data_IF_834346253053
#
_entry.id   IF_834346253053
#
_cell.length_a   1.000
_cell.length_b   1.000
_cell.length_c   1.000
_cell.angle_alpha   90.00
_cell.angle_beta   90.00
_cell.angle_gamma   90.00
#
_symmetry.space_group_name_H-M   'P 1'
#
loop_
_entity.id
_entity.type
_entity.pdbx_description
1 polymer ?
#
# COMPACT_ATOMS: atom_id res chain seq x y z
N UNK A 1 24.44 48.93 27.76
CA UNK A 1 25.79 47.99 28.62
C UNK A 1 25.25 47.03 29.70
N UNK A 2 25.08 46.17 30.04
CA UNK A 2 25.04 45.47 31.36
C UNK A 2 26.26 45.44 31.71
N UNK A 3 25.76 45.78 33.32
CA UNK A 3 27.69 46.10 33.72
C UNK A 3 28.01 44.43 34.36
N UNK A 4 29.00 43.82 34.67
CA UNK A 4 29.39 42.66 34.97
C UNK A 4 28.70 42.41 36.54
N UNK A 5 28.89 43.56 37.43
CA UNK A 5 28.43 43.63 38.89
C UNK A 5 26.76 42.86 38.90
N UNK A 6 26.05 43.85 37.66
CA UNK A 6 24.44 43.14 37.74
C UNK A 6 24.39 42.09 37.52
N UNK A 7 25.26 41.84 36.45
CA UNK A 7 25.38 39.56 35.95
C UNK A 7 25.35 38.94 36.80
N UNK A 8 26.33 38.95 37.97
CA UNK A 8 26.50 38.53 39.09
C UNK A 8 25.59 38.25 40.27
N UNK A 9 25.10 39.39 40.27
CA UNK A 9 23.97 39.66 41.14
C UNK A 9 22.59 39.02 40.94
N UNK A 10 22.27 39.18 39.52
CA UNK A 10 21.38 38.48 39.02
C UNK A 10 21.07 36.90 38.96
N UNK A 11 22.52 36.23 38.63
CA UNK A 11 22.68 34.83 38.67
C UNK A 11 22.61 34.22 39.73
N UNK A 12 23.77 35.08 41.07
CA UNK A 12 23.54 34.41 42.30
C UNK A 12 22.01 34.23 43.11
N UNK A 13 21.38 35.36 42.42
CA UNK A 13 20.20 35.56 42.79
C UNK A 13 18.93 34.43 42.50
N UNK A 14 18.96 33.97 40.60
CA UNK A 14 18.92 32.96 40.89
C UNK A 14 18.76 31.52 41.13
N UNK A 15 20.10 31.45 41.43
CA UNK A 15 20.50 30.04 41.98
C UNK A 15 19.92 30.00 43.69
N UNK A 16 20.21 30.90 44.15
CA UNK A 16 19.85 31.09 45.59
C UNK A 16 18.11 30.35 45.67
N UNK A 17 17.08 31.48 44.86
CA UNK A 17 15.85 30.80 44.52
C UNK A 17 15.49 29.30 44.40
N UNK A 18 16.64 28.82 43.13
CA UNK A 18 16.66 27.15 42.98
C UNK A 18 16.82 26.48 44.20
N UNK A 19 17.91 26.73 45.12
CA UNK A 19 18.13 26.25 46.44
C UNK A 19 17.53 26.13 47.51
N UNK A 20 16.71 27.37 47.00
CA UNK A 20 14.95 27.31 48.24
C UNK A 20 14.65 26.20 47.64
N UNK A 21 14.28 26.29 46.28
CA UNK A 21 13.04 25.07 46.09
C UNK A 21 13.46 24.12 46.29
N UNK A 22 14.35 24.06 45.62
CA UNK A 22 15.02 22.34 45.75
C UNK A 22 14.96 21.72 47.30
N UNK A 23 15.22 22.64 48.41
CA UNK A 23 14.86 22.45 49.45
C UNK A 23 14.04 22.29 50.29
N UNK A 24 12.77 22.65 49.60
CA UNK A 24 11.42 22.51 50.12
C UNK A 24 10.50 21.41 48.85
N UNK A 25 10.67 21.99 48.10
CA UNK A 25 10.27 20.94 47.26
C UNK A 25 10.03 19.33 47.71
N UNK A 26 8.78 18.60 47.34
CA UNK A 26 8.21 17.02 47.47
C UNK A 26 7.76 16.94 46.24
N UNK A 27 7.12 15.61 46.27
CA UNK A 27 6.74 14.91 45.49
C UNK A 27 5.58 15.59 45.26
N UNK A 28 4.77 16.21 46.29
CA UNK A 28 3.29 16.78 45.25
C UNK A 28 3.22 18.41 45.32
N UNK A 29 4.87 18.58 44.67
CA UNK A 29 5.36 19.80 44.37
C UNK A 29 5.33 20.00 42.92
N UNK A 30 4.23 21.25 42.05
CA UNK A 30 4.60 22.17 40.67
C UNK A 30 5.78 22.89 41.07
N UNK A 31 6.82 22.38 40.24
CA UNK A 31 7.88 23.40 39.62
C UNK A 31 8.04 23.87 38.20
N UNK A 32 8.16 24.90 38.32
CA UNK A 32 8.12 26.03 37.05
C UNK A 32 9.13 26.68 36.60
N UNK A 33 10.36 26.55 36.07
CA UNK A 33 11.45 27.31 35.41
C UNK A 33 11.70 27.60 34.65
N UNK A 34 11.86 29.28 34.25
CA UNK A 34 11.99 29.89 33.22
C UNK A 34 13.61 29.88 32.80
N UNK A 35 13.70 29.51 31.71
CA UNK A 35 15.03 29.77 30.83
C UNK A 35 16.40 29.44 32.27
N UNK A 36 16.33 28.14 32.53
CA UNK A 36 17.34 27.45 33.37
C UNK A 36 18.62 27.49 32.80
N UNK A 37 19.53 27.69 33.75
CA UNK A 37 21.35 27.92 33.14
C UNK A 37 21.48 29.16 32.32
N UNK A 38 20.98 30.13 32.31
CA UNK A 38 21.40 31.45 32.11
C UNK A 38 22.16 32.21 33.01
N UNK A 39 22.67 33.23 32.53
CA UNK A 39 23.20 34.30 33.10
C UNK A 39 24.85 33.98 33.43
N UNK A 40 25.27 32.76 33.23
CA UNK A 40 26.96 32.48 32.87
C UNK A 40 27.56 32.01 32.05
N UNK A 41 28.60 31.31 32.00
CA UNK A 41 29.28 30.74 30.74
C UNK A 41 28.19 29.47 30.38
N UNK A 42 27.95 29.41 28.67
CA UNK A 42 26.90 28.42 28.40
C UNK A 42 27.47 26.92 29.08
N UNK A 43 28.53 26.80 29.14
CA UNK A 43 28.60 25.46 29.23
C UNK A 43 28.35 25.16 30.60
N UNK A 44 29.11 25.97 31.78
CA UNK A 44 28.70 25.75 32.91
C UNK A 44 27.06 26.02 33.53
N UNK A 45 26.56 26.42 32.72
CA UNK A 45 24.95 27.21 32.87
C UNK A 45 24.46 25.96 32.25
N UNK A 46 24.86 25.21 31.61
CA UNK A 46 24.10 23.76 31.34
C UNK A 46 24.09 22.72 32.01
N UNK A 47 25.56 22.99 32.73
CA UNK A 47 26.56 21.82 33.63
C UNK A 47 25.25 21.84 35.06
N UNK A 48 24.87 22.78 35.52
CA UNK A 48 24.67 23.31 36.38
C UNK A 48 22.52 23.09 36.39
N UNK A 49 22.34 23.48 34.65
CA UNK A 49 21.04 23.20 34.84
C UNK A 49 20.44 22.02 34.96
N UNK A 50 21.31 21.16 34.44
CA UNK A 50 21.47 19.43 34.08
C UNK A 50 21.45 19.18 35.70
N UNK A 51 22.09 19.28 36.79
CA UNK A 51 22.33 18.79 37.73
C UNK A 51 21.02 19.07 38.82
N UNK A 52 20.78 20.14 38.51
CA UNK A 52 19.03 20.23 39.16
C UNK A 52 17.94 20.06 38.72
N UNK A 53 17.53 19.87 37.18
CA UNK A 53 17.37 18.77 36.79
C UNK A 53 16.78 17.27 37.58
N UNK A 54 17.98 16.63 37.64
CA UNK A 54 18.28 15.57 37.99
C UNK A 54 18.09 15.43 39.53
N UNK A 55 18.12 16.68 39.91
CA UNK A 55 18.14 16.79 41.74
C UNK A 55 16.56 16.45 41.80
N UNK A 56 15.87 17.99 40.84
CA UNK A 56 14.57 17.70 41.31
C UNK A 56 13.51 16.43 40.63
N UNK A 57 14.03 15.62 39.99
CA UNK A 57 13.75 14.39 39.52
C UNK A 57 14.10 13.37 40.29
N UNK A 58 15.03 13.14 41.22
CA UNK A 58 14.96 12.23 42.39
C UNK A 58 13.98 12.67 43.45
N UNK A 59 13.51 13.54 43.89
CA UNK A 59 12.61 14.37 44.54
C UNK A 59 11.26 13.89 44.00
N UNK A 60 10.96 13.81 42.84
CA UNK A 60 9.64 12.89 42.09
C UNK A 60 8.85 14.33 41.91
N UNK A 61 9.10 15.21 42.24
CA UNK A 61 7.80 16.79 41.49
C UNK A 61 7.79 16.16 40.59
N UNK A 62 6.65 17.49 39.89
CA UNK A 62 6.24 17.70 38.95
C UNK A 62 6.76 19.10 38.31
N UNK A 63 8.09 18.76 36.94
CA UNK A 63 8.63 19.63 36.94
C UNK A 63 8.59 20.35 35.39
N UNK A 64 8.38 21.49 35.26
CA UNK A 64 8.39 22.45 33.57
C UNK A 64 9.84 23.45 33.72
N UNK A 65 10.57 22.91 32.47
CA UNK A 65 11.71 23.85 32.76
C UNK A 65 11.54 24.05 30.87
N UNK A 66 11.57 25.73 31.04
CA UNK A 66 12.25 26.21 29.07
C UNK A 66 13.51 26.49 29.66
N UNK A 67 14.69 26.24 28.33
CA UNK A 67 15.85 26.35 28.08
C UNK A 67 16.42 26.42 26.47
N UNK A 68 17.38 27.37 26.19
CA UNK A 68 17.86 26.97 25.22
C UNK A 68 18.80 26.30 25.10
N UNK A 69 19.75 25.79 25.65
CA UNK A 69 20.52 24.48 25.67
C UNK A 69 20.34 23.50 25.21
N UNK A 70 21.21 23.07 24.38
CA UNK A 70 21.27 21.87 23.01
C UNK A 70 21.23 20.87 23.96
N UNK A 71 22.28 21.06 24.93
CA UNK A 71 22.93 19.96 25.38
C UNK A 71 21.74 19.09 26.35
N UNK A 72 20.76 20.08 26.92
CA UNK A 72 19.65 19.22 27.40
C UNK A 72 18.57 18.68 26.99
N UNK A 73 18.73 19.15 25.74
CA UNK A 73 17.67 18.25 24.71
C UNK A 73 18.23 17.03 24.87
N UNK A 74 19.69 16.46 24.82
CA UNK A 74 19.66 15.30 24.96
C UNK A 74 19.88 14.37 26.20
N UNK A 75 19.97 15.53 27.40
CA UNK A 75 19.43 14.67 28.60
C UNK A 75 18.28 14.27 28.90
N UNK A 76 17.43 14.85 28.15
CA UNK A 76 15.70 14.46 28.21
C UNK A 76 15.80 13.19 27.41
N UNK A 77 16.43 12.77 26.31
CA UNK A 77 16.05 11.44 25.60
C UNK A 77 16.74 10.78 26.47
N UNK A 78 17.91 10.68 27.01
CA UNK A 78 18.70 9.67 28.13
C UNK A 78 17.90 9.31 28.96
N UNK A 79 17.43 10.30 30.03
CA UNK A 79 17.07 9.74 31.35
C UNK A 79 15.80 9.72 31.67
N UNK A 80 15.01 8.52 31.87
CA UNK A 80 14.14 8.19 32.34
C UNK A 80 13.44 9.04 32.96
N UNK A 81 12.12 9.40 32.95
CA UNK A 81 11.24 10.37 33.45
C UNK A 81 11.70 12.00 33.52
N UNK A 82 12.42 12.53 32.39
CA UNK A 82 12.63 13.56 31.84
C UNK A 82 12.01 13.47 30.09
N UNK A 83 11.49 14.51 29.84
CA UNK A 83 11.11 14.50 28.99
C UNK A 83 10.89 15.76 27.64
N UNK A 84 11.17 15.58 26.53
CA UNK A 84 11.33 17.44 26.02
C UNK A 84 9.97 17.60 25.35
N UNK A 85 9.81 18.68 25.33
CA UNK A 85 8.65 19.13 24.40
C UNK A 85 8.73 20.79 24.06
N UNK A 86 8.59 20.40 22.92
CA UNK A 86 8.96 22.17 21.98
C UNK A 86 7.08 22.55 21.56
N UNK A 87 6.99 24.02 21.47
CA UNK A 87 6.52 25.01 20.52
C UNK A 87 6.39 24.60 19.36
N UNK A 88 5.74 24.42 18.60
CA UNK A 88 5.70 23.90 16.52
C UNK A 88 5.68 25.12 16.41
N UNK A 89 6.40 25.04 15.89
CA UNK A 89 6.85 26.37 14.68
C UNK A 89 6.35 25.91 13.17
N UNK A 90 5.60 27.13 12.18
CA UNK A 90 5.56 26.49 10.77
C UNK A 90 6.50 27.42 9.99
N UNK A 91 7.43 26.01 9.73
CA UNK A 91 8.39 26.77 8.81
C UNK A 91 8.33 26.82 7.65
N UNK A 92 7.46 27.16 6.92
CA UNK A 92 7.01 27.46 5.27
C UNK A 92 6.61 28.99 5.51
N UNK A 93 6.16 29.36 6.69
CA UNK A 93 5.43 30.95 7.25
C UNK A 93 6.27 31.54 8.19
N UNK A 94 7.34 30.98 8.48
CA UNK A 94 7.87 31.43 9.69
C UNK A 94 7.39 31.72 11.12
N UNK A 95 6.17 31.48 11.41
CA UNK A 95 5.22 32.00 12.31
C UNK A 95 5.36 30.45 13.43
N UNK A 96 4.92 31.10 14.83
CA UNK A 96 4.57 30.62 15.59
C UNK A 96 3.16 30.01 15.64
N UNK A 97 3.05 28.21 16.30
CA UNK A 97 1.37 27.86 15.95
C UNK A 97 1.12 27.96 17.66
N UNK A 98 1.84 28.19 18.15
CA UNK A 98 1.18 27.84 20.00
C UNK A 98 1.13 26.65 20.27
N UNK A 99 1.50 25.53 19.37
CA UNK A 99 0.88 24.26 19.61
C UNK A 99 2.09 23.71 20.46
N UNK A 100 1.93 23.10 21.70
CA UNK A 100 3.03 22.05 22.40
C UNK A 100 2.74 20.78 21.70
N UNK A 101 4.31 20.65 21.49
CA UNK A 101 4.39 18.67 20.91
C UNK A 101 5.27 18.39 21.83
N UNK A 102 4.60 17.28 23.03
CA UNK A 102 5.22 16.68 23.76
C UNK A 102 6.77 15.39 23.20
N UNK A 103 7.06 15.20 23.71
CA UNK A 103 7.90 13.85 23.00
C UNK A 103 9.55 14.46 22.30
N UNK A 104 8.96 15.94 21.69
CA UNK A 104 10.07 16.69 20.60
C UNK A 104 10.99 17.42 21.27
N UNK A 105 12.15 17.12 20.79
CA UNK A 105 13.11 18.35 20.75
C UNK A 105 12.23 19.25 20.11
N UNK A 106 12.65 21.11 20.73
CA UNK A 106 12.62 22.08 19.01
C UNK A 106 13.84 22.32 18.61
N UNK A 107 13.56 22.83 17.87
CA UNK A 107 14.74 23.27 16.85
C UNK A 107 14.96 24.58 16.91
N UNK A 108 16.32 25.34 16.77
CA UNK A 108 16.44 26.42 16.86
C UNK A 108 16.34 27.50 15.45
N UNK A 109 15.42 28.29 15.43
CA UNK A 109 15.24 28.89 13.94
C UNK A 109 16.00 30.36 13.48
N UNK A 110 16.86 30.68 14.29
CA UNK A 110 17.43 32.13 14.59
C UNK A 110 17.60 32.45 12.89
N UNK A 111 18.25 31.30 12.26
CA UNK A 111 18.86 31.88 11.09
C UNK A 111 17.46 31.86 9.90
N UNK A 112 16.58 31.43 10.05
CA UNK A 112 15.34 31.14 8.94
C UNK A 112 15.01 32.75 9.57
N UNK A 113 14.93 33.22 10.98
CA UNK A 113 14.39 34.16 11.21
C UNK A 113 14.79 35.28 10.75
N UNK A 114 16.17 35.55 10.86
CA UNK A 114 17.58 36.53 10.11
C UNK A 114 16.96 36.47 8.75
N UNK A 115 17.03 35.63 8.06
CA UNK A 115 16.68 35.49 6.54
C UNK A 115 15.51 36.47 6.12
N UNK A 116 14.30 35.94 6.83
CA UNK A 116 13.06 36.83 6.20
C UNK A 116 13.43 38.38 7.38
N UNK A 117 14.32 38.61 8.40
CA UNK A 117 14.77 40.22 8.61
C UNK A 117 15.45 41.14 7.40
N UNK A 118 16.32 39.63 6.06
CA UNK A 118 16.32 40.38 5.35
C UNK A 118 18.58 40.68 5.52
N UNK A 119 18.77 39.54 6.51
CA UNK A 119 20.34 39.90 5.87
C UNK A 119 20.82 39.03 4.94
N UNK A 120 22.12 39.03 3.86
CA UNK A 120 22.38 38.88 2.93
C UNK A 120 22.97 37.08 3.06
N UNK A 121 23.55 36.21 1.99
CA UNK A 121 23.85 34.95 1.52
C UNK A 121 25.52 35.32 2.48
N UNK A 122 26.01 36.78 2.60
CA UNK A 122 27.44 36.63 2.86
C UNK A 122 27.23 36.58 4.49
N UNK A 123 26.57 37.18 4.96
CA UNK A 123 26.73 37.65 6.61
C UNK A 123 26.23 35.87 7.08
N UNK A 124 24.91 34.85 6.50
CA UNK A 124 24.89 33.90 6.72
C UNK A 124 25.74 32.74 6.43
N UNK A 125 27.24 33.19 5.82
CA UNK A 125 28.39 32.47 5.61
C UNK A 125 29.05 32.60 6.66
N UNK A 126 29.27 33.95 6.94
CA UNK A 126 30.34 34.34 8.21
C UNK A 126 29.92 33.67 9.55
N UNK A 127 28.57 33.84 9.77
CA UNK A 127 28.04 33.46 10.80
C UNK A 127 27.75 31.76 10.81
N UNK A 128 28.06 31.18 9.92
CA UNK A 128 28.18 29.38 9.96
C UNK A 128 29.69 29.45 10.29
N UNK A 129 30.41 30.06 10.11
CA UNK A 129 31.82 29.89 10.10
C UNK A 129 32.26 30.30 11.54
N UNK A 130 31.20 30.76 12.28
CA UNK A 130 31.33 31.91 13.74
C UNK A 130 30.25 30.67 14.84
N UNK A 131 29.57 29.47 14.42
CA UNK A 131 29.65 28.50 15.17
C UNK A 131 30.27 27.41 16.01
N UNK A 132 29.81 26.94 17.10
CA UNK A 132 30.59 25.98 17.33
C UNK A 132 30.33 24.45 16.32
N UNK A 133 30.71 23.89 15.77
CA UNK A 133 30.92 22.77 14.66
C UNK A 133 29.72 21.86 15.53
N UNK A 134 30.22 21.41 16.58
CA UNK A 134 29.75 19.87 17.37
C UNK A 134 28.29 20.39 18.07
N UNK A 135 27.61 21.71 18.62
CA UNK A 135 26.42 21.80 18.87
C UNK A 135 25.61 22.42 17.31
N UNK A 136 26.44 22.97 16.26
CA UNK A 136 25.73 22.53 15.17
C UNK A 136 25.27 21.27 14.29
N UNK A 137 25.95 20.03 14.85
CA UNK A 137 25.67 18.99 14.22
C UNK A 137 24.75 18.04 14.98
N UNK A 138 24.82 18.48 16.32
CA UNK A 138 23.27 17.81 17.11
C UNK A 138 21.94 18.58 16.57
N UNK A 139 22.03 19.62 16.51
CA UNK A 139 20.83 20.44 16.05
C UNK A 139 20.57 20.16 14.75
N UNK A 140 21.13 19.92 13.73
CA UNK A 140 21.25 19.19 12.48
C UNK A 140 20.55 18.22 12.50
N UNK A 141 21.19 17.06 13.15
CA UNK A 141 20.48 15.88 13.52
C UNK A 141 19.03 15.86 14.30
N UNK A 142 19.06 16.49 15.09
CA UNK A 142 17.61 17.13 15.77
C UNK A 142 16.79 17.34 14.30
N UNK A 143 17.08 18.37 13.50
CA UNK A 143 15.93 18.58 12.77
C UNK A 143 15.92 17.56 11.97
N UNK A 144 16.88 16.85 11.74
CA UNK A 144 16.35 15.56 10.69
C UNK A 144 15.61 14.29 10.68
N UNK A 145 15.90 13.97 12.67
CA UNK A 145 15.29 13.52 13.08
C UNK A 145 13.45 13.51 13.43
N UNK A 146 13.49 14.82 13.10
CA UNK A 146 11.79 15.70 13.57
C UNK A 146 11.28 15.05 12.23
N UNK A 147 12.50 15.94 11.07
CA UNK A 147 11.57 15.91 9.83
C UNK A 147 11.33 14.07 9.04
N UNK A 148 12.50 13.40 9.83
CA UNK A 148 11.81 11.79 9.20
C UNK A 148 10.86 11.94 10.29
N UNK A 149 10.68 12.08 11.63
CA UNK A 149 9.46 11.72 11.92
C UNK A 149 8.02 12.39 11.63
N UNK A 150 8.18 13.45 11.47
CA UNK A 150 6.86 14.03 10.73
C UNK A 150 6.42 13.04 9.17
N UNK A 151 7.55 12.59 8.69
CA UNK A 151 6.95 12.03 7.05
C UNK A 151 7.09 10.72 7.66
N UNK A 152 7.13 9.79 8.67
CA UNK A 152 6.61 8.74 9.19
C UNK A 152 5.10 8.91 9.57
N UNK A 153 5.00 9.70 10.38
CA UNK A 153 3.62 9.68 11.13
C UNK A 153 2.49 9.94 10.35
N UNK A 154 2.46 11.31 8.92
CA UNK A 154 1.94 11.11 7.53
C UNK A 154 2.06 9.94 6.88
N UNK A 155 2.72 8.71 6.62
CA UNK A 155 2.88 7.34 6.36
C UNK A 155 2.25 6.59 6.60
N UNK A 156 2.09 6.55 8.22
CA UNK A 156 1.63 5.58 8.88
C UNK A 156 -0.38 6.15 9.20
N UNK A 157 -0.56 7.33 8.79
CA UNK A 157 -1.82 7.66 8.73
C UNK A 157 -2.40 7.17 7.29
N UNK A 158 -1.70 7.26 6.12
CA UNK A 158 -2.29 6.47 4.92
C UNK A 158 -2.48 5.05 5.14
N UNK A 159 -1.25 4.45 5.52
CA UNK A 159 -1.75 3.00 5.72
C UNK A 159 -2.71 2.62 6.85
N UNK A 160 -2.91 3.59 7.79
CA UNK A 160 -4.14 2.91 8.39
C UNK A 160 -5.26 3.80 7.85
N UNK A 161 -5.85 4.66 6.53
CA UNK A 161 -6.89 4.83 5.87
C UNK A 161 -7.03 3.47 4.64
N UNK A 162 -5.65 2.83 4.29
CA UNK A 162 -5.83 2.37 3.58
C UNK A 162 -6.11 0.75 3.97
N UNK A 163 -5.40 0.63 5.28
CA UNK A 163 -5.90 -1.08 5.40
C UNK A 163 -7.46 -0.93 6.05
N UNK A 164 -7.91 0.17 6.64
CA UNK A 164 -9.21 0.51 7.03
C UNK A 164 -10.38 -0.20 5.41
N UNK A 165 -9.49 1.03 4.91
CA UNK A 165 -10.42 0.36 3.00
C UNK A 165 -10.17 -0.94 2.83
N UNK A 166 -9.05 -1.47 2.62
CA UNK A 166 -9.04 -3.01 2.47
C UNK A 166 -9.84 -3.80 2.99
N UNK A 167 -9.83 -3.52 4.63
CA UNK A 167 -10.71 -4.10 5.65
C UNK A 167 -12.36 -4.08 4.60
N UNK A 168 -12.67 -2.67 4.98
CA UNK A 168 -14.00 -2.75 4.10
C UNK A 168 -14.71 -3.30 3.05
N UNK A 169 -13.42 -3.30 2.06
CA UNK A 169 -13.47 -4.14 -0.01
C UNK A 169 -13.68 -5.66 0.61
N UNK A 170 -12.81 -6.34 1.51
CA UNK A 170 -12.81 -7.44 1.70
C UNK A 170 -14.17 -8.13 2.50
N UNK A 171 -14.99 -7.38 3.06
CA UNK A 171 -15.91 -7.65 3.70
C UNK A 171 -17.12 -7.93 2.97
N UNK A 172 -16.76 -6.79 2.29
CA UNK A 172 -18.06 -6.83 0.08
C UNK A 172 -17.62 -7.89 -0.36
N UNK A 173 -16.49 -8.53 -0.70
CA UNK A 173 -16.25 -9.43 -1.55
C UNK A 173 -16.87 -10.81 -1.09
N UNK A 174 -16.81 -10.80 0.69
CA UNK A 174 -16.86 -11.77 1.70
C UNK A 174 -18.62 -12.45 1.26
N UNK A 175 -19.30 -11.14 1.81
CA UNK A 175 -20.83 -10.87 1.49
C UNK A 175 -20.93 -11.09 0.12
N UNK A 176 -20.49 -10.83 -0.90
CA UNK A 176 -20.80 -11.16 -2.29
C UNK A 176 -20.37 -12.36 -2.80
N UNK A 177 -19.80 -12.87 -2.16
CA UNK A 177 -19.61 -14.51 -3.09
C UNK A 177 -20.52 -15.36 -1.55
N UNK A 178 -20.30 -15.03 -0.96
CA UNK A 178 -21.61 -16.08 0.04
C UNK A 178 -23.14 -15.75 -0.82
N UNK A 179 -23.47 -14.40 -1.34
CA UNK A 179 -25.01 -14.52 -1.99
C UNK A 179 -24.61 -15.03 -3.67
N UNK A 180 -23.39 -15.23 -3.73
CA UNK A 180 -23.09 -15.36 -5.53
C UNK A 180 -23.54 -17.71 -4.76
N UNK A 181 -23.16 -17.52 -4.19
CA UNK A 181 -23.37 -19.05 -3.88
C UNK A 181 -24.36 -19.73 -3.28
N UNK A 182 -25.03 -18.72 -2.74
CA UNK A 182 -26.83 -19.34 -2.07
C UNK A 182 -27.29 -19.02 -3.60
N UNK A 183 -27.05 -18.25 -4.30
CA UNK A 183 -28.02 -17.94 -5.85
C UNK A 183 -27.40 -19.16 -7.05
N UNK A 184 -26.80 -19.55 -6.65
CA UNK A 184 -26.17 -20.71 -6.99
C UNK A 184 -27.28 -21.92 -6.84
N UNK A 185 -26.88 -21.78 -5.97
CA UNK A 185 -27.72 -23.26 -5.08
C UNK A 185 -29.00 -23.31 -5.37
N UNK A 186 -29.87 -22.24 -5.25
CA UNK A 186 -31.14 -22.26 -5.47
C UNK A 186 -31.00 -22.17 -7.24
N UNK A 187 -30.73 -22.07 -8.06
CA UNK A 187 -30.19 -22.01 -9.75
C UNK A 187 -30.55 -23.59 -9.87
N UNK A 188 -29.37 -24.19 -9.09
CA UNK A 188 -29.76 -25.62 -9.38
C UNK A 188 -30.55 -26.36 -8.70
N UNK A 189 -31.08 -25.93 -7.53
CA UNK A 189 -32.24 -26.73 -6.71
C UNK A 189 -33.48 -26.28 -7.74
N UNK A 190 -33.91 -25.31 -8.37
CA UNK A 190 -34.65 -25.28 -9.45
C UNK A 190 -34.66 -25.85 -10.74
N UNK A 191 -33.80 -25.80 -11.64
CA UNK A 191 -33.27 -26.42 -12.56
C UNK A 191 -33.35 -27.98 -12.15
N UNK A 192 -33.16 -28.52 -11.18
CA UNK A 192 -33.42 -30.39 -10.97
C UNK A 192 -34.93 -30.41 -10.60
N UNK A 193 -35.85 -29.30 -10.08
CA UNK A 193 -37.45 -29.36 -9.78
C UNK A 193 -38.10 -28.98 -10.98
N UNK A 194 -37.49 -28.96 -11.94
CA UNK A 194 -37.97 -27.97 -13.68
C UNK A 194 -37.39 -29.40 -14.23
N UNK A 195 -36.41 -29.95 -14.46
CA UNK A 195 -35.98 -31.20 -14.68
C UNK A 195 -36.53 -32.67 -14.19
N UNK A 196 -37.18 -32.75 -13.21
CA UNK A 196 -38.12 -33.76 -12.71
C UNK A 196 -39.02 -33.61 -13.24
N UNK A 197 -39.76 -32.52 -13.26
CA UNK A 197 -41.52 -32.55 -13.96
C UNK A 197 -41.70 -32.68 -15.38
N UNK A 198 -40.29 -32.19 -15.79
CA UNK A 198 -40.21 -32.44 -17.51
C UNK A 198 -40.17 -34.39 -17.84
N UNK A 199 -39.06 -34.55 -16.78
CA UNK A 199 -39.26 -36.12 -16.77
C UNK A 199 -40.64 -36.56 -16.71
N UNK A 200 -41.08 -36.24 -15.64
CA UNK A 200 -42.71 -37.02 -15.18
C UNK A 200 -43.51 -36.80 -16.49
N UNK A 201 -43.51 -35.34 -17.13
CA UNK A 201 -44.58 -35.11 -18.14
C UNK A 201 -44.37 -36.11 -19.11
N UNK A 202 -42.67 -36.35 -19.99
CA UNK A 202 -42.54 -37.09 -20.57
C UNK A 202 -42.73 -38.64 -20.58
N UNK A 203 -42.51 -38.74 -19.21
CA UNK A 203 -43.39 -40.76 -18.95
C UNK A 203 -44.69 -40.28 -19.11
N UNK A 204 -45.61 -39.32 -18.71
CA UNK A 204 -46.54 -39.64 -18.82
C UNK A 204 -47.44 -39.81 -20.57
N UNK A 205 -46.53 -38.68 -21.22
CA UNK A 205 -46.74 -39.04 -22.71
C UNK A 205 -46.29 -39.98 -23.06
N UNK A 206 -44.95 -40.76 -22.73
CA UNK A 206 -44.47 -42.18 -23.04
C UNK A 206 -45.82 -43.52 -22.75
N UNK A 207 -46.28 -43.44 -21.47
CA UNK A 207 -47.38 -44.44 -21.24
C UNK A 207 -48.77 -44.17 -21.67
N UNK A 208 -49.35 -43.08 -21.93
CA UNK A 208 -50.14 -42.99 -23.25
C UNK A 208 -50.03 -43.42 -24.16
N UNK A 209 -49.02 -43.51 -25.00
CA UNK A 209 -48.29 -43.76 -26.45
C UNK A 209 -48.26 -45.16 -26.16
N UNK A 210 -48.07 -46.16 -25.56
CA UNK A 210 -47.89 -47.62 -25.26
C UNK A 210 -49.06 -47.85 -24.56
N UNK A 211 -50.15 -46.82 -24.12
CA UNK A 211 -51.49 -47.46 -23.95
C UNK A 211 -52.49 -47.66 -25.35
N UNK A 212 -51.97 -46.72 -26.14
CA UNK A 212 -52.55 -46.54 -27.31
C UNK A 212 -52.38 -47.83 -28.48
N UNK A 213 -50.95 -47.72 -28.16
CA UNK A 213 -50.26 -49.46 -28.94
C UNK A 213 -51.07 -50.97 -28.31
N UNK A 214 -51.06 -50.56 -27.14
CA UNK A 214 -51.89 -51.78 -26.69
C UNK A 214 -53.30 -52.29 -27.19
N UNK A 215 -54.05 -51.25 -26.91
CA UNK A 215 -55.77 -51.31 -27.24
C UNK A 215 -55.72 -51.41 -28.78
N UNK A 216 -55.14 -50.84 -29.75
CA UNK A 216 -55.34 -50.75 -31.10
C UNK A 216 -54.83 -52.00 -31.85
N UNK A 217 -54.46 -53.13 -30.70
CA UNK A 217 -54.41 -54.60 -31.62
C UNK A 217 -53.27 -54.90 -33.02
N UNK A 218 -52.06 -54.12 -32.96
CA UNK A 218 -51.08 -54.94 -33.61
C UNK A 218 -51.31 -54.14 -35.41
N UNK A 219 -51.66 -53.23 -35.34
CA UNK A 219 -51.86 -52.72 -36.92
C UNK A 219 -50.37 -52.31 -37.12
N UNK A 220 -49.79 -53.05 -38.73
CA UNK A 220 -48.52 -52.69 -38.47
C UNK A 220 -47.84 -51.28 -38.61
N UNK A 221 -48.35 -50.08 -39.54
CA UNK A 221 -48.36 -48.51 -39.46
C UNK A 221 -48.56 -48.44 -38.18
N UNK A 222 -49.36 -48.14 -37.39
CA UNK A 222 -49.40 -47.76 -35.62
C UNK A 222 -48.18 -47.99 -34.76
N UNK A 223 -47.89 -48.92 -34.59
CA UNK A 223 -46.24 -49.06 -34.35
C UNK A 223 -45.29 -49.24 -35.16
N UNK A 224 -45.32 -48.72 -36.22
CA UNK A 224 -44.13 -47.94 -37.27
C UNK A 224 -43.85 -46.76 -36.68
N UNK A 225 -45.36 -45.87 -36.27
CA UNK A 225 -44.98 -44.30 -36.17
C UNK A 225 -45.10 -44.35 -34.88
N UNK A 226 -45.39 -45.16 -33.97
CA UNK A 226 -45.06 -45.27 -32.48
C UNK A 226 -43.89 -45.25 -32.10
N UNK A 227 -43.00 -46.02 -32.75
CA UNK A 227 -40.95 -46.54 -32.70
C UNK A 227 -40.68 -45.43 -32.72
N UNK A 228 -41.53 -44.67 -33.98
CA UNK A 228 -40.22 -43.54 -34.43
C UNK A 228 -40.83 -42.13 -33.45
N UNK A 229 -41.96 -41.94 -33.00
CA UNK A 229 -42.33 -40.99 -32.14
C UNK A 229 -41.24 -41.53 -30.86
N UNK A 230 -41.34 -42.55 -30.20
CA UNK A 230 -40.05 -42.90 -29.53
C UNK A 230 -38.68 -42.64 -29.51
N UNK A 231 -38.69 -42.96 -30.80
CA UNK A 231 -37.18 -42.68 -30.68
C UNK A 231 -36.86 -41.24 -31.04
N UNK A 232 -38.06 -40.42 -31.63
CA UNK A 232 -37.51 -38.71 -31.38
C UNK A 232 -37.61 -37.89 -30.06
N UNK A 233 -38.21 -39.04 -29.44
CA UNK A 233 -38.45 -38.42 -27.81
C UNK A 233 -36.99 -39.12 -27.18
N UNK A 234 -36.07 -39.78 -27.78
CA UNK A 234 -34.70 -40.41 -27.02
C UNK A 234 -33.99 -40.02 -27.75
N UNK A 235 -33.81 -39.30 -29.28
CA UNK A 235 -32.91 -38.37 -29.56
C UNK A 235 -33.34 -37.06 -28.73
N UNK A 236 -34.09 -36.46 -28.38
CA UNK A 236 -34.30 -34.94 -27.66
C UNK A 236 -34.02 -35.19 -26.42
N UNK A 237 -33.35 -36.55 -25.64
CA UNK A 237 -32.80 -36.42 -24.51
C UNK A 237 -31.87 -36.72 -24.41
N UNK A 238 -30.59 -36.53 -25.36
CA UNK A 238 -29.55 -36.59 -25.28
C UNK A 238 -29.39 -35.18 -24.72
N UNK A 239 -29.13 -34.89 -23.30
CA UNK A 239 -28.33 -33.62 -23.06
C UNK A 239 -26.91 -33.43 -23.07
N UNK A 240 -26.65 -32.91 -24.62
CA UNK A 240 -25.68 -32.70 -25.19
C UNK A 240 -25.16 -31.26 -24.28
N UNK A 241 -24.01 -31.56 -23.34
CA UNK A 241 -23.38 -30.12 -22.52
C UNK A 241 -23.63 -28.97 -23.60
N UNK A 242 -24.17 -28.13 -23.75
CA UNK A 242 -24.64 -26.86 -24.51
C UNK A 242 -22.85 -26.92 -25.34
N UNK A 243 -23.28 -27.41 -26.27
CA UNK A 243 -22.23 -26.99 -27.45
C UNK A 243 -22.37 -25.19 -27.71
N UNK A 244 -21.14 -25.06 -27.17
CA UNK A 244 -21.46 -23.29 -27.50
C UNK A 244 -22.53 -22.74 -28.76
N UNK A 245 -23.33 -22.47 -28.56
CA UNK A 245 -24.46 -21.98 -29.43
C UNK A 245 -23.65 -20.58 -29.92
N UNK A 246 -22.72 -20.89 -30.82
CA UNK A 246 -21.66 -19.58 -30.97
C UNK A 246 -23.40 -19.00 -32.09
N UNK A 247 -23.84 -17.58 -30.91
CA UNK A 247 -25.55 -17.36 -31.96
C UNK A 247 -24.33 -15.57 -32.28
N UNK A 248 -24.93 -14.99 -33.85
CA UNK A 248 -25.14 -15.17 -34.68
C UNK A 248 -23.59 -13.94 -34.83
N UNK A 249 -23.00 -14.34 -36.23
CA UNK A 249 -22.28 -13.14 -36.91
C UNK A 249 -20.63 -13.31 -36.82
N UNK A 250 -20.35 -14.18 -38.00
CA UNK A 250 -18.86 -13.65 -38.55
C UNK A 250 -18.78 -12.47 -38.78
N UNK A 251 -18.27 -11.95 -37.81
CA UNK A 251 -17.50 -10.79 -38.21
C UNK A 251 -16.27 -11.46 -37.86
N UNK A 252 -15.37 -11.68 -39.27
CA UNK A 252 -13.59 -12.06 -38.05
C UNK A 252 -13.09 -10.92 -38.11
N UNK A 253 -12.70 -11.05 -36.48
CA UNK A 253 -11.86 -10.12 -35.65
C UNK A 253 -10.54 -10.58 -35.96
N UNK A 254 -9.88 -8.99 -36.83
CA UNK A 254 -8.67 -9.27 -37.22
C UNK A 254 -7.74 -8.30 -36.10
N UNK A 255 -6.52 -9.12 -35.95
CA UNK A 255 -5.21 -7.78 -35.25
C UNK A 255 -5.19 -6.70 -36.01
N UNK A 256 -5.65 -5.93 -35.02
CA UNK A 256 -5.76 -4.36 -35.43
C UNK A 256 -7.46 -3.77 -35.16
N UNK A 257 -8.19 -4.84 -34.59
CA UNK A 257 -9.69 -4.34 -35.10
C UNK A 257 -9.78 -3.34 -33.51
N UNK A 258 -10.39 -2.36 -33.46
CA UNK A 258 -11.35 -1.41 -32.80
C UNK A 258 -12.47 -2.63 -31.98
N UNK A 259 -12.40 -3.13 -30.54
CA UNK A 259 -13.54 -3.98 -30.32
C UNK A 259 -13.89 -3.02 -29.08
N UNK A 260 -15.24 -3.54 -28.49
CA UNK A 260 -15.80 -3.13 -27.25
C UNK A 260 -16.17 -4.28 -26.71
N UNK A 261 -15.32 -4.55 -25.20
CA UNK A 261 -16.23 -5.48 -24.77
C UNK A 261 -17.72 -5.33 -23.96
N UNK A 262 -18.70 -6.51 -24.72
CA UNK A 262 -19.87 -6.86 -24.18
C UNK A 262 -20.01 -6.34 -22.32
N UNK A 263 -21.07 -5.60 -22.14
CA UNK A 263 -21.04 -5.44 -20.93
C UNK A 263 -20.32 -4.51 -20.01
N UNK A 264 -19.39 -4.36 -20.83
CA UNK A 264 -18.45 -2.84 -20.49
C UNK A 264 -18.52 -1.15 -21.46
N UNK A 265 -17.92 -0.33 -21.29
CA UNK A 265 -17.83 0.46 -21.91
C UNK A 265 -16.13 0.51 -22.44
N UNK A 266 -15.58 -0.09 -21.96
CA UNK A 266 -14.12 -0.42 -22.60
C UNK A 266 -14.00 -0.40 -23.82
N UNK A 267 -13.57 0.13 -24.48
CA UNK A 267 -12.77 0.16 -25.77
C UNK A 267 -11.36 -0.08 -25.88
N UNK A 268 -10.81 -0.61 -27.09
CA UNK A 268 -9.20 -1.06 -27.34
C UNK A 268 -9.03 -2.15 -28.74
N UNK A 269 -7.88 -1.91 -29.04
CA UNK A 269 -7.37 -2.45 -30.46
C UNK A 269 -7.26 -4.11 -29.68
N UNK A 270 -7.23 -5.01 -30.60
CA UNK A 270 -7.19 -6.28 -30.71
C UNK A 270 -5.61 -6.50 -31.20
N UNK A 271 -4.51 -7.10 -30.41
CA UNK A 271 -2.88 -6.92 -30.54
C UNK A 271 -2.96 -8.43 -30.54
N UNK A 272 -3.87 -9.70 -29.88
CA UNK A 272 -3.14 -10.71 -29.89
C UNK A 272 -4.45 -11.42 -30.12
N UNK A 273 -4.76 -12.62 -31.19
CA UNK A 273 -5.84 -13.68 -31.03
C UNK A 273 -5.45 -15.05 -31.20
N UNK A 274 -5.93 -15.95 -29.87
CA UNK A 274 -5.63 -17.48 -29.52
C UNK A 274 -6.69 -18.33 -29.92
N UNK A 275 -6.96 -18.32 -30.71
CA UNK A 275 -7.73 -19.16 -31.46
C UNK A 275 -8.34 -20.15 -31.00
N UNK A 276 -7.01 -21.01 -30.07
CA UNK A 276 -6.68 -22.45 -29.65
C UNK A 276 -7.56 -22.21 -28.27
N UNK A 277 -7.43 -21.13 -27.69
CA UNK A 277 -8.16 -20.86 -25.86
C UNK A 277 -9.46 -20.36 -26.29
N UNK A 278 -9.59 -19.60 -27.56
CA UNK A 278 -10.34 -18.61 -27.45
C UNK A 278 -10.67 -17.35 -26.55
N UNK A 279 -9.10 -17.06 -26.39
CA UNK A 279 -8.87 -16.13 -25.91
C UNK A 279 -8.23 -14.69 -26.92
N UNK A 280 -8.50 -14.00 -26.60
CA UNK A 280 -7.74 -12.36 -27.38
C UNK A 280 -7.62 -10.85 -26.52
N UNK A 281 -6.52 -10.75 -26.69
CA UNK A 281 -5.89 -9.60 -25.84
C UNK A 281 -6.15 -8.35 -26.54
N UNK A 282 -6.64 -7.32 -26.15
CA UNK A 282 -7.07 -5.91 -26.24
C UNK A 282 -6.29 -5.41 -25.43
N UNK A 283 -5.95 -4.03 -26.15
CA UNK A 283 -5.46 -2.60 -25.98
C UNK A 283 -6.31 -1.52 -25.57
N UNK A 284 -6.45 -1.34 -24.15
CA UNK A 284 -7.33 -0.03 -23.98
C UNK A 284 -6.56 1.12 -23.22
N UNK A 285 -6.19 2.30 -23.92
CA UNK A 285 -5.74 3.23 -23.28
C UNK A 285 -3.95 2.69 -22.41
N UNK A 286 -3.57 1.91 -23.51
CA UNK A 286 -1.99 0.94 -22.47
C UNK A 286 -2.52 0.24 -21.78
N UNK A 287 -3.50 -0.70 -21.64
CA UNK A 287 -3.33 -1.75 -20.69
C UNK A 287 -4.38 -3.09 -21.56
N UNK A 288 -3.55 -4.02 -21.35
CA UNK A 288 -3.51 -5.07 -21.74
C UNK A 288 -4.61 -6.09 -21.49
N UNK A 289 -5.39 -6.38 -21.76
CA UNK A 289 -6.86 -7.07 -21.49
C UNK A 289 -6.91 -7.87 -21.75
N UNK A 290 -6.98 -9.75 -21.33
CA UNK A 290 -6.83 -10.54 -21.97
C UNK A 290 -8.81 -10.97 -21.82
N UNK A 291 -9.41 -11.03 -23.10
CA UNK A 291 -10.99 -11.69 -22.88
C UNK A 291 -11.10 -12.77 -23.80
N UNK A 292 -12.72 -13.15 -23.82
CA UNK A 292 -12.74 -14.11 -24.87
C UNK A 292 -13.00 -13.65 -25.87
N UNK A 293 -13.06 -14.25 -27.19
CA UNK A 293 -13.65 -13.76 -28.83
C UNK A 293 -15.20 -13.54 -28.27
N UNK A 294 -15.99 -14.12 -27.57
CA UNK A 294 -17.15 -14.15 -27.51
C UNK A 294 -17.58 -12.98 -26.81
N UNK A 295 -17.11 -12.07 -25.75
CA UNK A 295 -16.87 -10.99 -25.15
C UNK A 295 -16.92 -9.68 -25.84
N UNK A 296 -16.58 -9.60 -27.66
CA UNK A 296 -16.07 -8.64 -28.06
C UNK A 296 -17.05 -8.40 -29.15
N UNK A 297 -17.35 -7.10 -29.38
CA UNK A 297 -18.35 -6.51 -30.55
C UNK A 297 -17.04 -5.73 -31.12
N UNK A 298 -17.68 -5.59 -32.95
CA UNK A 298 -16.32 -4.47 -33.21
C UNK A 298 -17.13 -3.52 -33.33
N UNK A 299 -16.37 -2.16 -32.92
CA UNK A 299 -17.04 -0.87 -33.02
C UNK A 299 -15.83 -0.14 -34.06
N UNK A 300 -16.81 1.46 -34.61
CA UNK A 300 -16.16 2.38 -35.67
C UNK A 300 -15.49 2.85 -34.48
N UNK A 301 -14.35 3.35 -35.75
CA UNK A 301 -13.01 4.09 -35.61
C UNK A 301 -13.73 5.48 -35.02
N UNK A 302 -13.71 5.58 -33.44
CA UNK A 302 -13.92 6.84 -32.64
C UNK A 302 -12.59 7.29 -32.83
N UNK A 303 -12.53 8.80 -33.54
CA UNK A 303 -11.51 9.63 -33.43
C UNK A 303 -11.31 9.89 -32.19
N UNK A 304 -10.16 9.66 -31.88
CA UNK A 304 -9.33 10.52 -30.73
C UNK A 304 -9.98 11.90 -30.05
N UNK A 305 -10.70 12.20 -29.72
CA UNK A 305 -10.83 13.16 -28.83
C UNK A 305 -10.57 13.65 -27.89
N UNK A 306 -9.20 13.45 -27.37
CA UNK A 306 -8.67 13.81 -25.92
C UNK A 306 -9.16 14.70 -25.31
N UNK A 307 -9.91 14.31 -24.13
CA UNK A 307 -10.25 14.79 -23.02
C UNK A 307 -9.78 13.90 -21.98
N UNK A 308 -8.54 14.38 -21.60
CA UNK A 308 -7.64 13.84 -20.74
C UNK A 308 -8.50 13.42 -19.17
N UNK A 309 -9.45 13.00 -19.27
CA UNK A 309 -9.93 12.14 -17.91
C UNK A 309 -8.92 11.64 -17.70
N UNK A 310 -7.67 12.38 -16.38
CA UNK A 310 -6.87 12.02 -15.61
C UNK A 310 -7.45 11.15 -14.59
N UNK A 311 -7.52 9.52 -14.95
CA UNK A 311 -7.27 8.45 -13.88
C UNK A 311 -6.33 8.99 -13.54
N UNK A 312 -5.59 9.17 -11.95
CA UNK A 312 -4.84 9.51 -11.56
C UNK A 312 -4.76 8.16 -10.69
N UNK A 313 -4.44 6.60 -11.02
CA UNK A 313 -3.58 5.46 -10.57
C UNK A 313 -2.56 6.53 -9.99
N UNK A 314 -2.31 6.85 -9.08
CA UNK A 314 -0.28 6.43 -8.21
C UNK A 314 0.10 5.76 -8.83
N UNK A 315 1.14 6.32 -10.23
CA UNK A 315 2.68 5.46 -10.71
C UNK A 315 3.04 5.86 -9.35
N UNK A 316 3.17 4.10 -8.69
CA UNK A 316 3.84 3.82 -7.54
C UNK A 316 5.46 4.16 -8.41
N UNK A 317 6.50 4.61 -7.97
CA UNK A 317 7.86 4.62 -8.61
C UNK A 317 8.03 3.22 -9.26
N UNK A 318 8.63 2.96 -10.43
CA UNK A 318 8.87 1.64 -11.04
C UNK A 318 10.14 1.00 -10.79
N UNK A 319 9.41 0.17 -9.56
CA UNK A 319 10.39 -1.03 -9.49
C UNK A 319 11.04 -2.06 -9.88
N UNK A 320 12.26 -1.36 -10.31
CA UNK A 320 12.99 -2.61 -10.88
C UNK A 320 13.59 -3.95 -10.69
N UNK A 321 13.43 -3.51 -9.09
CA UNK A 321 14.34 -4.34 -7.80
C UNK A 321 13.44 -4.63 -6.63
N UNK A 322 13.45 -5.93 -6.40
CA UNK A 322 12.37 -6.19 -5.29
C UNK A 322 13.54 -6.48 -4.06
N UNK A 323 13.45 -5.80 -3.05
CA UNK A 323 14.63 -6.58 -1.59
C UNK A 323 13.44 -7.58 -0.29
N UNK A 324 14.05 -8.76 -0.42
CA UNK A 324 13.18 -9.58 0.16
C UNK A 324 13.94 -10.44 1.34
N UNK A 325 15.41 -9.18 1.60
CA UNK A 325 16.35 -10.17 2.73
C UNK A 325 15.47 -9.82 4.19
N UNK A 326 15.81 -11.11 4.79
CA UNK A 326 14.62 -11.00 5.80
C UNK A 326 13.48 -11.13 6.29
N UNK A 327 13.00 -11.39 4.96
CA UNK A 327 11.64 -12.00 5.29
C UNK A 327 11.59 -13.40 5.56
N UNK A 328 10.26 -13.76 5.92
CA UNK A 328 9.93 -15.10 6.20
C UNK A 328 9.53 -15.71 5.00
N UNK A 329 9.82 -17.17 4.54
CA UNK A 329 9.67 -17.79 2.66
C UNK A 329 8.06 -17.65 2.84
N UNK A 330 7.35 -17.45 3.72
CA UNK A 330 5.87 -17.04 3.35
C UNK A 330 5.05 -15.90 2.79
N UNK A 331 5.95 -14.68 3.58
CA UNK A 331 5.92 -13.19 3.19
C UNK A 331 6.57 -13.10 1.74
N UNK A 332 8.08 -13.73 1.42
CA UNK A 332 8.48 -12.99 0.43
C UNK A 332 7.63 -14.10 -0.85
N UNK A 333 6.94 -15.14 -0.71
CA UNK A 333 6.06 -15.75 -1.47
C UNK A 333 4.94 -14.97 -2.25
N UNK A 334 4.63 -13.95 -1.53
CA UNK A 334 3.25 -12.82 -1.60
C UNK A 334 4.24 -11.86 -2.32
N UNK A 335 5.31 -11.56 -1.83
CA UNK A 335 5.92 -10.17 -2.22
C UNK A 335 6.43 -10.26 -3.64
N UNK A 336 6.55 -11.41 -3.77
CA UNK A 336 7.37 -12.16 -5.32
C UNK A 336 6.37 -12.04 -6.26
N UNK A 337 5.27 -12.67 -5.94
CA UNK A 337 4.44 -12.76 -6.70
C UNK A 337 3.78 -11.69 -7.15
N UNK A 338 3.34 -10.66 -6.15
CA UNK A 338 3.14 -9.44 -6.80
C UNK A 338 3.89 -8.17 -7.54
N UNK A 339 4.87 -8.42 -7.29
CA UNK A 339 6.53 -7.86 -7.81
C UNK A 339 6.50 -8.12 -9.59
N UNK A 340 6.29 -9.23 -9.99
CA UNK A 340 6.25 -10.24 -11.02
C UNK A 340 5.20 -9.77 -12.38
N UNK A 341 3.83 -9.80 -11.54
CA UNK A 341 2.73 -9.11 -12.04
C UNK A 341 2.76 -7.40 -12.09
N UNK A 342 3.36 -6.61 -11.14
CA UNK A 342 3.27 -5.05 -11.39
C UNK A 342 4.04 -5.17 -12.71
N UNK A 343 5.56 -5.86 -12.89
CA UNK A 343 6.51 -5.39 -13.40
C UNK A 343 6.39 -5.87 -14.67
N UNK A 344 5.27 -7.33 -15.21
CA UNK A 344 5.02 -7.69 -16.32
C UNK A 344 3.87 -6.48 -17.11
N UNK A 345 2.55 -6.17 -15.74
CA UNK A 345 2.13 -5.19 -16.53
C UNK A 345 2.36 -3.42 -16.60
N UNK A 346 3.71 -3.14 -16.30
CA UNK A 346 4.73 -2.33 -16.35
C UNK A 346 5.21 -2.71 -17.21
N UNK A 347 5.16 -3.82 -18.09
CA UNK A 347 6.15 -3.72 -19.41
C UNK A 347 7.92 -3.52 -18.93
N UNK A 348 8.28 -4.23 -18.01
CA UNK A 348 9.45 -4.56 -17.60
C UNK A 348 9.77 -5.71 -18.28
N UNK A 349 11.15 -5.25 -19.02
CA UNK A 349 11.62 -6.66 -19.43
C UNK A 349 12.52 -7.93 -18.83
N UNK A 350 12.66 -6.95 -18.09
CA UNK A 350 13.87 -7.64 -16.88
C UNK A 350 13.69 -6.76 -15.49
N UNK A 351 13.53 -7.86 -14.02
CA UNK A 351 13.79 -7.19 -13.06
C UNK A 351 14.54 -8.33 -11.94
N UNK A 352 14.66 -7.40 -10.87
CA UNK A 352 15.83 -8.11 -9.76
C UNK A 352 15.00 -8.68 -8.39
N UNK A 353 15.36 -9.97 -8.04
CA UNK A 353 15.31 -9.87 -6.72
C UNK A 353 16.41 -10.04 -5.50
N UNK A 354 16.37 -9.51 -4.89
CA UNK A 354 17.56 -9.38 -3.82
C UNK A 354 17.11 -10.05 -2.95
N UNK A 355 17.65 -11.84 -2.63
CA UNK A 355 17.39 -12.18 -1.64
C UNK A 355 18.26 -12.65 -0.27
N UNK A 356 19.38 -12.27 -0.72
CA UNK A 356 20.69 -12.44 0.07
C UNK A 356 20.97 -14.09 -0.55
N UNK A 357 22.55 -14.44 0.07
CA UNK A 357 23.46 -15.78 0.16
C UNK A 357 22.94 -16.77 1.41
N UNK A 358 22.75 -15.99 2.49
CA UNK A 358 22.24 -16.69 3.95
C UNK A 358 22.10 -18.12 3.44
N UNK A 359 20.95 -19.04 3.97
CA UNK A 359 21.36 -20.18 3.95
C UNK A 359 20.28 -20.76 2.97
N UNK A 360 20.45 -19.79 1.93
CA UNK A 360 19.52 -20.08 0.80
C UNK A 360 18.04 -20.15 0.47
N UNK A 361 17.41 -20.34 1.53
CA UNK A 361 15.72 -20.80 1.79
C UNK A 361 14.84 -19.91 0.85
N UNK A 362 15.38 -18.36 1.11
CA UNK A 362 14.89 -16.95 -0.07
C UNK A 362 14.95 -17.68 -1.36
N UNK A 363 16.63 -18.21 -1.57
CA UNK A 363 16.74 -18.51 -3.02
C UNK A 363 16.07 -19.68 -3.64
N UNK A 364 15.47 -20.35 -3.00
CA UNK A 364 14.76 -21.73 -3.22
C UNK A 364 13.07 -21.40 -3.40
N UNK A 365 12.61 -20.59 -2.48
CA UNK A 365 11.06 -19.82 -2.88
C UNK A 365 11.47 -19.08 -4.46
N UNK A 366 12.65 -18.26 -4.41
CA UNK A 366 12.53 -17.27 -5.69
C UNK A 366 12.44 -18.09 -6.81
N UNK A 367 13.18 -18.90 -6.69
CA UNK A 367 13.74 -20.01 -7.87
C UNK A 367 12.08 -20.83 -8.41
N UNK A 368 11.63 -21.60 -7.35
CA UNK A 368 10.28 -22.58 -7.17
C UNK A 368 9.56 -21.77 -7.87
N UNK A 369 8.97 -20.12 -7.54
CA UNK A 369 8.24 -19.06 -7.70
C UNK A 369 8.21 -19.08 -9.63
N UNK A 370 9.50 -18.75 -9.55
CA UNK A 370 9.67 -18.14 -11.18
C UNK A 370 9.54 -18.91 -11.70
N UNK A 371 10.08 -20.64 -11.68
CA UNK A 371 10.11 -21.85 -12.61
C UNK A 371 8.43 -21.93 -12.68
N UNK A 372 7.40 -22.11 -12.00
CA UNK A 372 5.84 -22.16 -12.19
C UNK A 372 5.42 -20.67 -12.64
N UNK A 373 5.93 -19.62 -12.63
CA UNK A 373 5.03 -18.83 -13.52
C UNK A 373 5.34 -18.84 -15.27
N UNK A 374 3.95 -18.40 -15.61
CA UNK A 374 3.81 -18.90 -17.10
C UNK A 374 4.45 -17.21 -17.56
N UNK A 375 4.64 -16.08 -16.89
CA UNK A 375 4.96 -14.78 -17.38
C UNK A 375 6.53 -14.60 -17.84
N UNK A 376 7.24 -15.79 -17.32
CA UNK A 376 8.89 -15.79 -16.85
C UNK A 376 9.69 -16.22 -18.32
N UNK A 377 9.88 -15.85 -18.81
CA UNK A 377 11.04 -16.50 -20.31
C UNK A 377 12.30 -16.79 -19.86
N UNK A 378 12.88 -15.96 -19.04
CA UNK A 378 14.24 -17.40 -18.18
C UNK A 378 14.77 -16.63 -16.39
N UNK A 379 15.21 -17.15 -15.92
CA UNK A 379 15.76 -16.55 -15.15
C UNK A 379 17.40 -17.52 -14.63
N UNK A 380 18.08 -16.65 -14.33
CA UNK A 380 19.58 -16.38 -13.91
C UNK A 380 20.22 -15.82 -12.04
N UNK A 381 20.85 -16.57 -12.08
CA UNK A 381 22.01 -15.24 -11.20
C UNK A 381 22.34 -14.54 -11.33
N UNK A 382 22.35 -13.38 -10.65
CA UNK A 382 23.27 -11.67 -11.43
C UNK A 382 24.75 -12.59 -11.13
N UNK A 383 25.35 -11.27 -12.17
CA UNK A 383 26.76 -11.33 -11.94
C UNK A 383 27.67 -10.91 -10.62
N UNK A 384 28.63 -11.08 -10.31
CA UNK A 384 28.97 -10.73 -9.11
C UNK A 384 29.34 -9.73 -8.77
N UNK A 385 29.50 -8.74 -9.49
CA UNK A 385 29.28 -7.58 -9.89
C UNK A 385 28.21 -6.70 -9.08
N UNK A 386 26.99 -7.46 -9.48
CA UNK A 386 25.62 -7.11 -8.82
C UNK A 386 25.36 -7.58 -7.79
N UNK A 387 25.67 -8.59 -7.09
CA UNK A 387 25.30 -9.30 -6.02
C UNK A 387 25.32 -10.97 -5.89
N UNK A 388 25.94 -11.16 -7.05
CA UNK A 388 25.72 -12.63 -7.50
C UNK A 388 25.11 -13.52 -7.00
N UNK A 389 24.77 -14.56 -6.45
CA UNK A 389 24.22 -15.69 -5.63
C UNK A 389 23.14 -15.47 -5.16
N UNK A 390 23.38 -14.07 -4.61
CA UNK A 390 22.61 -13.40 -3.43
C UNK A 390 21.33 -12.13 -4.02
N UNK A 391 21.01 -12.67 -5.89
CA UNK A 391 20.24 -11.62 -6.33
C UNK A 391 19.79 -13.15 -7.78
N UNK A 392 18.67 -12.76 -7.99
CA UNK A 392 18.27 -13.74 -9.20
C UNK A 392 17.43 -12.48 -9.90
N UNK A 393 18.19 -12.37 -11.18
CA UNK A 393 17.34 -11.70 -12.10
C UNK A 393 16.43 -12.37 -12.76
N UNK A 394 15.27 -12.09 -13.31
CA UNK A 394 14.03 -13.14 -14.06
C UNK A 394 13.67 -11.56 -15.30
N UNK A 395 13.70 -12.61 -16.55
CA UNK A 395 13.35 -11.87 -17.75
C UNK A 395 11.57 -12.44 -17.97
N UNK A 396 11.07 -10.99 -18.12
CA UNK A 396 9.97 -11.13 -18.11
C UNK A 396 9.44 -11.44 -20.02
N UNK A 397 8.39 -12.53 -20.19
CA UNK A 397 7.58 -12.28 -21.63
C UNK A 397 7.81 -11.21 -22.31
#
# INVERSE_FOLDING_TARGET
EQSLEDDLSTFSSHLENINRIINQADKDSLILLDEIGTGTDPTEGCALAAAILLTLKKINSVVFSTTHHGKLKILATSVEGIQNASMQFDQENLKPTYILRQGLPGSSYAFEIAERIGFDEQFFEIAKQNLDQDQHKVENFLIDIEKKAAKLNEKLKKLEIENTRLHGLSNLYEKNLDKLKSEKKDILEQAKIEANEYLNDMNKQIENVVKKIRETKADKEVIKESKQTIKRFKETIKFEPPENKGIPGKQELEIGDDVQIKDSNTVGEIIEINKSKNQVTILTGGLRINTSLSSLSKTKKVKNNSEKSTYNFGVSEIKVRLDIRGQRPDEADYSVVKFIDEAYFSGQQKVEILHGKGTGVLRKVVSELLKNNENIKTFYPAPIEQGGDGVTIAELK
#
